data_IF_327916581998
#
_entry.id   IF_327916581998
#
_cell.length_a   1.000
_cell.length_b   1.000
_cell.length_c   1.000
_cell.angle_alpha   90.00
_cell.angle_beta   90.00
_cell.angle_gamma   90.00
#
_symmetry.space_group_name_H-M   'P 1'
#
loop_
_entity.id
_entity.type
_entity.pdbx_description
1 polymer ?
#
# COMPACT_ATOMS: atom_id res chain seq x y z
N UNK A 1 6.02 -4.26 8.07
CA UNK A 1 7.03 -5.10 6.94
C UNK A 1 5.77 -5.58 5.73
N UNK A 2 6.39 -5.64 4.74
CA UNK A 2 5.51 -6.48 3.79
C UNK A 2 5.40 -8.46 3.55
N UNK A 3 4.03 -8.84 3.51
CA UNK A 3 3.84 -10.39 3.51
C UNK A 3 4.34 -10.89 3.05
N UNK A 4 5.37 -12.34 2.88
CA UNK A 4 6.09 -12.99 2.03
C UNK A 4 5.24 -13.57 0.47
N UNK A 5 3.95 -13.38 0.89
CA UNK A 5 3.25 -13.41 -0.01
C UNK A 5 2.91 -12.46 -1.52
N UNK A 6 3.21 -11.55 -0.62
CA UNK A 6 3.76 -9.99 -1.60
C UNK A 6 4.68 -9.80 -2.04
N UNK A 7 5.59 -10.85 -1.61
CA UNK A 7 7.06 -10.40 -2.37
C UNK A 7 7.29 -10.64 -3.47
N UNK A 8 8.08 -9.99 -4.13
CA UNK A 8 8.45 -10.02 -5.74
C UNK A 8 9.46 -10.05 -6.14
N UNK A 9 10.29 -11.32 -6.55
CA UNK A 9 11.92 -11.79 -7.16
C UNK A 9 11.51 -12.73 -7.99
N UNK A 10 12.91 -12.71 -8.53
CA UNK A 10 13.26 -13.64 -9.15
C UNK A 10 14.69 -14.58 -8.91
N UNK A 11 14.51 -15.86 -9.15
CA UNK A 11 15.93 -16.58 -8.95
C UNK A 11 17.21 -16.58 -10.05
N UNK A 12 17.99 -16.31 -9.74
CA UNK A 12 19.22 -16.17 -10.94
C UNK A 12 20.55 -17.01 -9.94
N UNK A 13 20.66 -18.39 -10.64
CA UNK A 13 21.37 -19.25 -9.94
C UNK A 13 20.62 -19.13 -8.71
N UNK A 14 22.07 -19.25 -7.67
CA UNK A 14 22.00 -19.14 -6.26
C UNK A 14 21.57 -18.32 -6.06
N UNK A 15 20.81 -17.07 -6.70
CA UNK A 15 20.79 -15.56 -5.81
C UNK A 15 19.26 -15.44 -6.00
N UNK A 16 18.66 -14.69 -5.05
CA UNK A 16 17.71 -14.07 -5.02
C UNK A 16 17.51 -12.87 -5.66
N UNK A 17 16.65 -12.25 -6.95
CA UNK A 17 17.01 -10.73 -7.02
C UNK A 17 15.31 -10.09 -6.88
N UNK A 18 15.35 -9.35 -5.90
CA UNK A 18 14.09 -8.59 -5.75
C UNK A 18 13.34 -7.95 -7.19
N UNK A 19 12.23 -8.03 -7.39
CA UNK A 19 12.11 -7.46 -8.53
C UNK A 19 11.44 -5.54 -8.12
N UNK A 20 11.96 -4.63 -8.32
CA UNK A 20 11.78 -3.52 -8.08
C UNK A 20 10.84 -2.45 -8.99
N UNK A 21 9.74 -1.49 -8.38
CA UNK A 21 9.00 -0.88 -9.58
C UNK A 21 9.80 0.00 -10.00
N UNK A 22 9.77 -0.09 -10.99
CA UNK A 22 10.55 1.24 -12.00
C UNK A 22 9.73 2.18 -11.69
N UNK A 23 10.69 3.19 -11.87
CA UNK A 23 10.16 4.56 -11.36
C UNK A 23 9.28 5.76 -12.95
N UNK A 24 8.64 5.23 -13.00
CA UNK A 24 7.23 5.54 -14.20
C UNK A 24 6.03 6.07 -14.18
N UNK A 25 5.74 6.73 -14.76
CA UNK A 25 4.31 7.58 -14.90
C UNK A 25 3.01 6.15 -14.38
N UNK A 26 3.03 5.00 -15.01
CA UNK A 26 2.47 3.88 -14.54
C UNK A 26 2.50 3.84 -12.84
N UNK A 27 3.79 3.51 -12.36
CA UNK A 27 3.92 3.23 -11.54
C UNK A 27 3.68 4.57 -10.09
N UNK A 28 4.06 5.64 -10.49
CA UNK A 28 3.69 6.92 -9.84
C UNK A 28 2.22 7.07 -9.61
N UNK A 29 1.21 6.79 -10.76
CA UNK A 29 0.28 7.08 -11.50
C UNK A 29 -0.89 5.73 -9.92
N UNK A 30 0.13 4.70 -10.01
CA UNK A 30 -0.43 3.67 -9.00
C UNK A 30 -0.26 4.11 -7.47
N UNK A 31 0.48 4.64 -7.14
CA UNK A 31 1.17 5.06 -5.78
C UNK A 31 0.41 5.84 -5.52
N UNK A 32 -0.02 7.00 -6.52
CA UNK A 32 -1.19 8.03 -6.22
C UNK A 32 -2.16 8.26 -5.93
N UNK A 33 -3.20 6.80 -7.18
CA UNK A 33 -4.26 6.51 -6.99
C UNK A 33 -4.43 5.75 -5.36
N UNK A 34 -3.46 5.42 -4.80
CA UNK A 34 -3.53 4.34 -3.19
C UNK A 34 -3.85 5.12 -2.55
N UNK A 35 -2.48 6.43 -2.52
CA UNK A 35 -2.42 7.19 -1.42
C UNK A 35 -3.54 8.36 -1.42
N UNK A 36 -4.46 8.45 -2.61
CA UNK A 36 -5.70 9.32 -3.05
C UNK A 36 -6.72 8.31 -1.78
N UNK A 37 -6.87 7.23 -2.43
CA UNK A 37 -8.01 6.01 -1.44
C UNK A 37 -7.39 6.60 0.03
N UNK A 38 -6.39 6.82 0.52
CA UNK A 38 -6.04 6.61 2.14
C UNK A 38 -6.78 7.98 2.29
N UNK A 39 -6.41 8.85 1.57
CA UNK A 39 -6.91 10.51 2.12
C UNK A 39 -8.21 10.48 2.16
N UNK A 40 -8.89 10.06 1.12
CA UNK A 40 -10.63 9.55 0.78
C UNK A 40 -10.65 8.87 2.32
N UNK A 41 -10.38 8.53 3.10
CA UNK A 41 -11.03 7.99 4.11
C UNK A 41 -9.95 8.34 5.37
N UNK A 42 -9.88 9.14 5.64
CA UNK A 42 -9.34 9.92 6.75
C UNK A 42 -10.82 10.74 7.08
N UNK A 43 -11.10 10.21 8.86
CA UNK A 43 -12.18 9.47 9.55
C UNK A 43 -12.89 8.84 9.13
N UNK A 44 -12.71 7.67 8.70
CA UNK A 44 -13.55 6.58 8.06
C UNK A 44 -12.88 5.32 9.19
N UNK A 45 -13.84 4.50 9.24
CA UNK A 45 -13.68 3.45 10.00
C UNK A 45 -12.65 2.49 9.10
N UNK A 46 -11.84 1.65 9.67
CA UNK A 46 -10.88 0.34 8.89
C UNK A 46 -11.40 -0.37 8.08
N UNK A 47 -12.74 -1.13 8.76
CA UNK A 47 -13.22 -1.59 7.71
C UNK A 47 -13.94 -0.98 6.18
N UNK A 48 -13.95 0.43 5.81
CA UNK A 48 -14.52 1.11 5.17
C UNK A 48 -13.28 1.31 4.39
N UNK A 49 -12.01 1.38 4.73
CA UNK A 49 -10.56 1.97 3.68
C UNK A 49 -10.36 -0.19 3.49
N UNK A 50 -10.57 -1.00 4.15
CA UNK A 50 -10.05 -2.29 3.59
C UNK A 50 -11.59 -2.63 2.57
N UNK A 51 -12.09 -2.07 2.64
CA UNK A 51 -13.56 -2.26 1.23
C UNK A 51 -13.20 -1.72 -0.18
N UNK A 52 -12.43 0.05 0.33
CA UNK A 52 -12.17 0.23 -0.88
C UNK A 52 -10.59 0.28 -1.89
N UNK A 53 -9.83 -0.33 -0.55
CA UNK A 53 -8.85 -1.19 -1.17
C UNK A 53 -8.97 -2.51 -2.03
N UNK A 54 -10.03 -2.97 -2.03
CA UNK A 54 -10.43 -4.30 -2.21
C UNK A 54 -11.44 -4.11 -3.46
N UNK A 55 -11.77 -2.82 -4.03
CA UNK A 55 -12.25 -2.48 -4.83
C UNK A 55 -11.25 -1.87 -5.67
N UNK A 56 -10.42 -1.07 -5.47
CA UNK A 56 -9.14 -0.49 -6.08
C UNK A 56 -8.30 -1.43 -6.86
N UNK A 57 -7.98 -2.69 -5.98
CA UNK A 57 -7.52 -3.72 -5.95
C UNK A 57 -8.09 -4.65 -7.76
N UNK A 58 -9.96 -5.00 -7.34
CA UNK A 58 -10.44 -5.09 -8.18
C UNK A 58 -9.73 -6.86 -9.04
N UNK A 59 -10.13 -7.19 -10.13
CA UNK A 59 -9.40 -8.24 -10.87
C UNK A 59 -8.07 -8.02 -11.65
N UNK A 60 -7.56 -7.55 -11.43
CA UNK A 60 -6.09 -6.64 -11.86
C UNK A 60 -4.94 -7.77 -11.44
N UNK A 61 -4.43 -8.49 -12.58
CA UNK A 61 -3.71 -8.71 -12.56
C UNK A 61 -1.91 -8.65 -11.61
N UNK A 62 -1.65 -7.05 -11.87
CA UNK A 62 -0.96 -6.84 -10.87
C UNK A 62 -1.36 -6.36 -9.31
N UNK A 63 -1.99 -7.15 -9.04
CA UNK A 63 -2.91 -7.16 -7.93
C UNK A 63 -1.72 -6.91 -6.38
N UNK A 64 -0.48 -7.70 -6.45
CA UNK A 64 1.03 -7.46 -5.58
C UNK A 64 1.11 -6.67 -5.47
N UNK A 65 1.16 -5.73 -6.79
CA UNK A 65 1.97 -4.30 -6.82
C UNK A 65 0.73 -3.15 -5.57
N UNK A 66 -0.32 -3.58 -5.99
CA UNK A 66 -1.56 -2.59 -5.02
C UNK A 66 -1.34 -2.79 -3.86
N UNK A 67 -1.85 -4.56 -3.76
CA UNK A 67 -1.70 -4.42 -2.38
C UNK A 67 -0.27 -4.51 -1.38
N UNK A 68 0.80 -4.29 -2.04
CA UNK A 68 1.86 -4.19 -1.61
C UNK A 68 2.01 -2.93 -1.27
N UNK A 69 1.62 -1.76 -1.93
CA UNK A 69 1.42 -0.33 -1.81
C UNK A 69 0.34 -0.05 -0.80
N UNK A 70 -0.66 -0.76 -0.63
CA UNK A 70 -1.44 -0.28 0.68
C UNK A 70 -1.00 -0.90 1.61
N UNK A 71 -0.30 -2.20 2.09
CA UNK A 71 0.54 -2.15 2.95
C UNK A 71 1.53 -1.40 3.83
N UNK A 72 2.37 -0.58 3.06
CA UNK A 72 2.90 0.29 2.66
C UNK A 72 2.23 1.22 3.66
N UNK A 73 1.16 1.56 2.66
CA UNK A 73 0.72 3.19 3.29
C UNK A 73 -0.03 2.77 4.33
N UNK A 74 -0.67 1.33 4.81
CA UNK A 74 -1.18 1.57 5.87
C UNK A 74 -0.88 1.66 7.33
N UNK A 75 0.93 1.16 7.04
CA UNK A 75 1.94 1.41 8.30
C UNK A 75 2.03 2.67 8.49
N UNK A 76 2.00 3.74 7.73
CA UNK A 76 2.88 4.80 7.47
C UNK A 76 1.02 6.06 8.01
N UNK A 77 0.17 5.33 7.61
CA UNK A 77 -1.21 6.22 7.69
C UNK A 77 -1.15 5.89 9.17
N UNK A 78 -1.61 4.89 9.51
CA UNK A 78 -1.96 4.32 10.99
C UNK A 78 -0.74 5.29 12.06
N UNK A 79 0.41 5.71 12.06
CA UNK A 79 1.81 6.10 12.44
C UNK A 79 1.10 7.65 12.92
N UNK A 80 0.30 8.00 11.98
CA UNK A 80 0.33 9.49 11.62
C UNK A 80 -0.77 9.42 12.01
N UNK A 81 -2.11 8.52 12.33
CA UNK A 81 -3.23 8.72 13.23
C UNK A 81 -3.15 9.04 14.02
N UNK A 82 -1.93 8.06 14.79
CA UNK A 82 -1.68 7.96 16.52
C UNK A 82 -0.87 9.34 16.65
N UNK A 83 -0.24 9.87 16.11
CA UNK A 83 0.29 11.04 16.38
C UNK A 83 -0.10 12.94 16.21
N UNK A 84 -1.33 12.35 15.44
CA UNK A 84 -2.43 13.65 15.41
C UNK A 84 -3.31 13.16 16.55
N UNK A 85 -3.72 12.11 17.04
CA UNK A 85 -4.33 11.55 18.35
C UNK A 85 -3.50 12.31 19.62
N UNK A 86 -2.74 12.19 19.81
CA UNK A 86 -1.39 12.51 21.02
C UNK A 86 -1.44 13.80 21.01
N UNK A 87 -1.42 14.49 20.27
CA UNK A 87 -1.29 16.24 20.04
C UNK A 87 -2.57 16.43 20.40
N UNK A 88 -3.99 16.10 20.33
CA UNK A 88 -4.97 16.42 20.52
C UNK A 88 -5.40 16.16 21.98
N UNK A 89 -4.68 15.25 22.72
CA UNK A 89 -4.62 15.01 23.84
C UNK A 89 -4.07 15.82 25.36
N UNK A 90 -2.28 16.19 24.46
CA UNK A 90 -1.73 16.89 25.57
C UNK A 90 -1.74 18.48 24.99
#
# INVERSE_FOLDING_TARGET
MLPSDLLMYRYSGDTIIPKRLPLNDSTIGLAAEQINCFLSCVDKTQKQLTEKLAELEGDNPNYRVKRGLAHLLKIIFLLLKLLVLWNQKN
#
